data_IF_145124090859
#
_entry.id   IF_145124090859
#
_cell.length_a   1.000
_cell.length_b   1.000
_cell.length_c   1.000
_cell.angle_alpha   90.00
_cell.angle_beta   90.00
_cell.angle_gamma   90.00
#
_symmetry.space_group_name_H-M   'P 1'
#
loop_
_entity.id
_entity.type
_entity.pdbx_description
1 polymer ?
#
# COMPACT_ATOMS: atom_id res chain seq x y z
N UNK A 1 -19.19 -11.68 0.16
CA UNK A 1 -19.25 -10.90 0.62
C UNK A 1 -21.35 -9.92 1.72
N UNK A 2 -20.55 -9.03 2.20
CA UNK A 2 -21.87 -8.52 2.91
C UNK A 2 -21.87 -6.72 2.47
N UNK A 3 -22.96 -6.58 2.01
CA UNK A 3 -23.29 -5.26 1.64
C UNK A 3 -24.39 -4.99 2.84
N UNK A 4 -24.54 -2.95 3.16
CA UNK A 4 -25.43 -2.65 4.27
C UNK A 4 -26.05 -2.18 2.86
N UNK A 5 -27.62 -2.27 2.92
CA UNK A 5 -28.90 -1.41 1.87
C UNK A 5 -28.84 -0.13 2.81
N UNK A 6 -28.59 0.84 1.98
CA UNK A 6 -28.92 2.12 1.81
C UNK A 6 -29.81 3.06 2.52
N UNK A 7 -30.87 1.96 2.21
CA UNK A 7 -32.51 2.49 2.88
C UNK A 7 -32.64 2.23 4.12
N UNK A 8 -32.71 0.49 3.99
CA UNK A 8 -33.13 -0.65 5.63
C UNK A 8 -32.37 -0.91 6.17
N UNK A 9 -30.73 -1.06 5.82
CA UNK A 9 -29.94 -0.43 6.99
C UNK A 9 -29.75 -1.79 7.68
N UNK A 10 -30.53 -2.94 6.76
CA UNK A 10 -30.01 -4.06 6.32
C UNK A 10 -29.19 -4.63 5.65
N UNK A 11 -28.41 -5.72 6.31
CA UNK A 11 -27.27 -6.49 5.76
C UNK A 11 -27.49 -7.84 4.71
N UNK A 12 -27.40 -7.73 3.28
CA UNK A 12 -27.08 -8.39 2.40
C UNK A 12 -25.95 -9.33 2.16
N UNK A 13 -26.17 -10.73 2.02
CA UNK A 13 -24.99 -11.90 1.82
C UNK A 13 -25.02 -12.08 0.24
N UNK A 14 -24.08 -11.60 0.00
CA UNK A 14 -23.80 -11.71 -2.01
C UNK A 14 -22.39 -13.26 -2.01
N UNK A 15 -23.17 -14.36 -2.25
CA UNK A 15 -21.79 -15.90 -2.17
C UNK A 15 -21.15 -15.35 -3.55
N UNK A 16 -21.96 -15.25 -4.38
CA UNK A 16 -21.32 -15.16 -5.69
C UNK A 16 -20.46 -13.65 -6.17
N UNK A 17 -19.49 -13.67 -6.31
CA UNK A 17 -18.77 -12.28 -6.60
C UNK A 17 -19.70 -11.62 -8.17
N UNK A 18 -20.02 -12.99 -9.07
CA UNK A 18 -20.47 -12.39 -10.02
C UNK A 18 -22.19 -11.94 -9.97
N UNK A 19 -22.73 -11.71 -8.97
CA UNK A 19 -24.08 -11.26 -8.95
C UNK A 19 -23.98 -9.98 -7.72
N UNK A 20 -22.87 -9.60 -7.20
CA UNK A 20 -22.19 -8.44 -6.23
C UNK A 20 -22.97 -7.02 -7.02
N UNK A 21 -24.18 -6.44 -6.86
CA UNK A 21 -24.40 -5.18 -7.16
C UNK A 21 -23.56 -4.11 -7.41
N UNK A 22 -23.73 -2.89 -7.99
CA UNK A 22 -22.77 -1.34 -8.09
C UNK A 22 -22.74 -1.11 -6.10
N UNK A 23 -22.14 -0.89 -5.54
CA UNK A 23 -21.91 -0.23 -4.18
C UNK A 23 -20.82 0.90 -3.95
N UNK A 24 -21.32 1.43 -3.04
CA UNK A 24 -20.15 2.62 -2.30
C UNK A 24 -19.45 2.23 -1.40
N UNK A 25 -18.28 2.43 -1.23
CA UNK A 25 -17.01 2.07 -0.76
C UNK A 25 -16.66 2.96 1.12
N UNK A 26 -17.10 2.80 2.43
CA UNK A 26 -16.33 3.39 2.74
C UNK A 26 -14.91 3.29 3.35
N UNK A 27 -14.02 4.41 2.95
CA UNK A 27 -12.72 4.26 3.38
C UNK A 27 -12.30 5.79 4.98
N UNK A 28 -12.47 4.93 6.09
CA UNK A 28 -12.37 5.65 7.36
C UNK A 28 -11.45 5.90 7.89
N UNK A 29 -11.05 6.72 9.34
CA UNK A 29 -10.36 6.34 10.75
C UNK A 29 -11.64 5.76 11.88
N UNK A 30 -11.36 4.17 12.49
CA UNK A 30 -12.38 3.75 13.47
C UNK A 30 -12.05 5.15 14.30
N UNK A 31 -13.68 5.28 15.42
CA UNK A 31 -13.25 6.12 16.34
C UNK A 31 -14.08 5.34 17.34
N UNK A 32 -14.18 6.03 18.58
CA UNK A 32 -15.04 5.57 19.68
C UNK A 32 -16.33 4.75 19.55
N UNK A 33 -16.65 3.49 19.77
CA UNK A 33 -18.15 2.95 19.84
C UNK A 33 -18.87 2.74 18.28
N UNK A 34 -18.00 2.38 17.42
CA UNK A 34 -18.36 1.77 15.75
C UNK A 34 -19.61 0.31 16.21
N UNK A 35 -20.69 1.35 15.01
CA UNK A 35 -21.30 -0.11 15.07
C UNK A 35 -20.66 -1.04 14.53
N UNK A 36 -20.77 -2.00 14.73
CA UNK A 36 -20.39 -3.40 14.74
C UNK A 36 -21.32 -4.68 13.84
N UNK A 37 -21.03 -5.40 13.17
CA UNK A 37 -21.72 -6.19 12.58
C UNK A 37 -23.19 -6.82 13.29
N UNK A 38 -22.34 -6.82 14.72
CA UNK A 38 -23.45 -7.55 15.74
C UNK A 38 -24.06 -6.83 16.27
N UNK A 39 -24.08 -5.30 15.79
CA UNK A 39 -24.81 -4.32 16.20
C UNK A 39 -26.46 -4.34 15.31
N UNK A 40 -26.04 -4.12 14.18
CA UNK A 40 -26.85 -4.38 12.94
C UNK A 40 -27.65 -5.75 13.44
N UNK A 41 -27.19 -6.97 13.41
CA UNK A 41 -27.96 -7.97 13.76
C UNK A 41 -28.50 -8.17 15.26
N UNK A 42 -28.48 -7.60 16.16
CA UNK A 42 -29.34 -7.16 17.30
C UNK A 42 -30.41 -6.31 17.13
N UNK A 43 -30.35 -5.16 16.05
CA UNK A 43 -31.10 -3.70 16.15
C UNK A 43 -30.60 -3.09 17.48
N UNK A 44 -29.37 -3.23 18.03
CA UNK A 44 -28.55 -2.41 19.02
C UNK A 44 -27.75 -1.23 17.96
N UNK A 45 -27.42 -1.23 17.13
CA UNK A 45 -26.65 -0.16 16.46
C UNK A 45 -26.99 1.19 16.81
N UNK A 46 -28.09 1.62 16.66
CA UNK A 46 -28.98 3.22 17.18
C UNK A 46 -28.49 3.37 17.86
N UNK A 47 -28.10 2.93 19.39
CA UNK A 47 -27.51 3.34 20.54
C UNK A 47 -25.27 3.62 20.62
N UNK A 48 -25.08 3.05 19.60
CA UNK A 48 -23.82 3.60 19.41
C UNK A 48 -23.44 4.93 19.07
N UNK A 49 -22.35 5.25 19.38
CA UNK A 49 -21.99 6.75 19.35
C UNK A 49 -21.91 6.48 17.39
N UNK A 50 -21.05 5.84 17.28
CA UNK A 50 -20.67 5.16 15.74
C UNK A 50 -21.83 5.38 14.80
N UNK A 51 -23.26 5.27 15.54
CA UNK A 51 -24.71 5.17 14.40
C UNK A 51 -24.40 6.34 13.54
N UNK A 52 -24.36 7.41 13.81
CA UNK A 52 -24.78 8.40 12.92
C UNK A 52 -23.41 8.55 12.01
N UNK A 53 -22.05 8.32 11.76
CA UNK A 53 -21.13 7.95 10.65
C UNK A 53 -21.91 6.71 9.70
N UNK A 54 -22.31 5.48 10.13
CA UNK A 54 -22.85 4.97 9.40
C UNK A 54 -24.28 5.81 9.13
N UNK A 55 -24.91 6.19 9.45
CA UNK A 55 -26.09 6.72 8.87
C UNK A 55 -25.91 7.90 7.95
N UNK A 56 -25.05 8.80 8.26
CA UNK A 56 -24.87 9.82 7.12
C UNK A 56 -23.74 9.29 6.09
N UNK A 57 -22.65 8.17 5.76
CA UNK A 57 -22.46 7.65 4.51
C UNK A 57 -23.57 7.13 4.39
N UNK A 58 -24.31 6.13 4.15
CA UNK A 58 -25.77 5.56 3.77
C UNK A 58 -26.59 6.76 3.27
N UNK A 59 -26.78 8.02 4.15
CA UNK A 59 -27.12 9.40 3.22
C UNK A 59 -26.13 9.97 2.04
N UNK A 60 -25.09 10.06 1.92
CA UNK A 60 -24.16 10.14 0.88
C UNK A 60 -24.17 9.14 0.04
N UNK A 61 -24.15 7.85 0.63
CA UNK A 61 -24.23 6.69 -1.02
C UNK A 61 -25.42 6.71 -1.63
N UNK A 62 -26.67 7.31 -1.00
CA UNK A 62 -28.32 6.81 -1.47
C UNK A 62 -27.87 8.64 -2.32
N UNK A 63 -27.52 9.67 -1.99
CA UNK A 63 -27.34 10.86 -2.70
C UNK A 63 -26.86 10.73 -4.21
N UNK A 64 -25.67 9.73 -4.40
CA UNK A 64 -24.99 9.65 -4.85
C UNK A 64 -25.64 8.41 -6.01
N UNK A 65 -26.72 7.96 -5.57
CA UNK A 65 -27.77 6.53 -6.53
C UNK A 65 -27.06 5.80 -5.91
N UNK A 66 -25.90 5.17 -5.17
CA UNK A 66 -26.18 3.58 -4.89
C UNK A 66 -27.14 3.38 -3.80
N UNK A 67 -27.19 1.94 -4.16
CA UNK A 67 -28.41 1.00 -3.71
C UNK A 67 -27.75 0.37 -2.13
N UNK A 68 -26.76 -0.09 -2.28
CA UNK A 68 -25.65 -0.88 -1.70
C UNK A 68 -24.08 -0.11 -1.08
N UNK A 69 -24.18 -0.23 0.41
CA UNK A 69 -22.89 0.73 0.73
C UNK A 69 -22.10 -0.76 1.55
N UNK A 70 -20.76 -0.91 1.68
CA UNK A 70 -19.90 -1.20 2.27
C UNK A 70 -19.31 -0.56 3.52
N UNK A 71 -18.93 -1.01 4.44
CA UNK A 71 -18.34 -0.82 5.76
C UNK A 71 -17.60 -1.47 6.86
N UNK A 72 -16.07 -1.52 6.85
CA UNK A 72 -15.47 -2.76 7.27
C UNK A 72 -16.36 -2.78 8.39
N UNK A 73 -16.40 -2.24 9.63
CA UNK A 73 -16.87 -2.22 10.96
C UNK A 73 -18.55 -3.40 11.27
N UNK A 74 -18.94 -3.14 10.11
CA UNK A 74 -20.35 -3.41 9.98
C UNK A 74 -20.97 -5.05 9.23
N UNK A 75 -20.15 -4.67 7.74
CA UNK A 75 -20.04 -5.83 6.75
C UNK A 75 -19.41 -7.08 6.79
N UNK A 76 -18.47 -7.32 7.85
CA UNK A 76 -17.73 -8.39 8.72
C UNK A 76 -17.81 -8.40 9.82
N UNK A 77 -17.88 -9.65 9.74
CA UNK A 77 -18.12 -10.35 11.28
C UNK A 77 -16.77 -10.36 11.83
N UNK A 78 -16.07 -9.81 12.62
CA UNK A 78 -14.83 -9.55 13.03
C UNK A 78 -14.88 -10.86 14.40
N UNK A 79 -16.00 -11.48 14.64
CA UNK A 79 -16.12 -12.92 15.63
C UNK A 79 -15.96 -13.86 15.27
N UNK A 80 -15.60 -14.01 13.78
CA UNK A 80 -15.50 -14.86 12.85
C UNK A 80 -14.19 -14.62 12.51
N UNK A 81 -13.40 -16.07 12.90
CA UNK A 81 -11.53 -15.68 12.15
C UNK A 81 -11.77 -16.05 10.86
N UNK A 82 -12.41 -16.96 10.97
CA UNK A 82 -12.26 -17.60 9.46
C UNK A 82 -13.14 -16.47 8.86
N UNK A 83 -14.21 -15.73 8.53
CA UNK A 83 -14.74 -14.75 7.90
C UNK A 83 -13.71 -13.18 8.13
N UNK A 84 -13.05 -13.13 8.90
CA UNK A 84 -12.78 -12.01 9.26
C UNK A 84 -10.96 -12.40 8.32
N UNK A 85 -10.54 -13.47 8.22
CA UNK A 85 -9.03 -14.16 7.05
C UNK A 85 -9.53 -13.78 5.76
N UNK A 86 -10.82 -14.16 5.74
CA UNK A 86 -11.48 -14.40 4.18
C UNK A 86 -11.23 -12.55 3.54
N UNK A 87 -12.38 -11.96 4.34
CA UNK A 87 -12.48 -10.29 4.50
C UNK A 87 -10.78 -9.43 3.88
N UNK A 88 -9.88 -9.87 4.98
CA UNK A 88 -8.60 -9.15 4.55
C UNK A 88 -7.73 -9.84 3.61
N UNK A 89 -8.01 -11.27 2.95
CA UNK A 89 -7.31 -11.29 1.69
C UNK A 89 -8.58 -10.94 1.21
N UNK A 90 -9.97 -10.66 0.45
CA UNK A 90 -10.24 -10.09 0.11
C UNK A 90 -10.43 -8.42 -0.32
N UNK A 91 -10.06 -7.98 0.73
CA UNK A 91 -10.30 -6.01 0.77
C UNK A 91 -10.24 -5.54 -0.01
N UNK A 92 -8.68 -5.80 -0.20
CA UNK A 92 -8.14 -4.47 -1.88
C UNK A 92 -9.09 -4.71 -3.06
N UNK A 93 -9.32 -6.05 -3.23
CA UNK A 93 -10.08 -6.37 -4.56
C UNK A 93 -11.75 -6.01 -4.41
N UNK A 94 -12.35 -5.82 -2.74
CA UNK A 94 -13.63 -5.22 -2.54
C UNK A 94 -13.76 -3.88 -2.87
N UNK A 95 -12.31 -3.18 -2.44
CA UNK A 95 -11.82 -1.76 -2.94
C UNK A 95 -11.90 -1.52 -3.68
N UNK A 96 -11.44 -2.75 -4.93
CA UNK A 96 -11.01 -2.20 -6.60
C UNK A 96 -12.24 -2.30 -7.35
N UNK A 97 -13.21 -3.42 -6.91
CA UNK A 97 -14.68 -3.57 -7.92
C UNK A 97 -15.71 -2.62 -7.10
N UNK A 98 -15.49 -2.20 -6.02
CA UNK A 98 -16.17 -0.84 -5.33
C UNK A 98 -16.42 -0.02 -6.89
N UNK A 99 -17.66 0.90 -7.16
CA UNK A 99 -17.59 1.53 -7.66
C UNK A 99 -16.88 3.13 -7.22
N UNK A 100 -17.43 3.74 -6.33
CA UNK A 100 -16.36 4.65 -5.42
C UNK A 100 -16.04 4.51 -4.20
N UNK A 101 -14.97 5.02 -3.81
CA UNK A 101 -14.68 4.70 -2.41
C UNK A 101 -15.04 6.40 -2.12
N UNK A 102 -15.22 6.40 -0.85
CA UNK A 102 -15.74 7.91 -0.38
C UNK A 102 -14.46 7.44 0.98
N UNK A 103 -13.51 8.60 0.65
CA UNK A 103 -12.68 8.52 2.13
C UNK A 103 -13.30 10.17 3.24
N UNK A 104 -13.50 9.21 4.63
CA UNK A 104 -14.30 10.71 5.16
C UNK A 104 -12.90 10.65 6.14
N UNK A 105 -12.65 11.86 6.03
CA UNK A 105 -11.90 12.63 6.83
C UNK A 105 -12.36 13.52 7.87
N UNK A 106 -12.23 12.68 9.32
CA UNK A 106 -13.07 13.20 10.76
C UNK A 106 -12.15 14.43 11.41
N UNK A 107 -11.15 14.55 10.63
CA UNK A 107 -10.28 15.51 11.29
C UNK A 107 -9.95 16.40 10.11
N UNK A 108 -11.08 16.87 9.43
CA UNK A 108 -10.75 18.10 8.38
C UNK A 108 -12.27 18.64 7.97
N UNK A 109 -12.30 19.96 8.38
CA UNK A 109 -13.51 20.46 8.65
C UNK A 109 -13.57 21.18 7.13
N UNK A 110 -14.76 21.04 6.31
CA UNK A 110 -15.32 21.61 5.15
C UNK A 110 -14.36 23.42 5.01
N UNK A 111 -14.81 23.93 5.45
CA UNK A 111 -14.83 25.51 5.54
C UNK A 111 -12.72 25.82 5.22
N UNK A 112 -12.37 24.60 6.51
CA UNK A 112 -10.63 24.98 6.60
C UNK A 112 -9.72 24.21 5.02
N UNK A 113 -10.45 23.23 5.08
CA UNK A 113 -9.67 22.54 3.66
C UNK A 113 -10.01 23.20 2.84
N UNK A 114 -11.43 23.73 2.02
CA UNK A 114 -11.46 24.34 0.70
C UNK A 114 -10.69 26.06 1.28
N UNK A 115 -10.37 26.10 1.35
CA UNK A 115 -9.30 27.67 1.66
C UNK A 115 -7.76 27.37 1.09
N UNK A 116 -7.59 28.40 -0.01
CA UNK A 116 -6.65 28.65 -0.32
C UNK A 116 -5.16 28.37 0.83
N UNK A 117 -4.67 26.99 0.42
CA UNK A 117 -3.13 27.40 1.57
C UNK A 117 -3.55 26.61 2.05
N UNK A 118 -4.37 26.26 2.98
CA UNK A 118 -4.91 25.16 3.89
C UNK A 118 -4.19 24.00 3.90
N UNK A 119 -3.18 23.38 5.03
CA UNK A 119 -2.61 22.33 5.07
C UNK A 119 -3.42 21.10 6.18
N UNK A 120 -4.88 21.34 6.57
CA UNK A 120 -5.45 20.48 7.33
C UNK A 120 -5.42 19.09 6.53
N UNK A 121 -5.78 19.10 4.86
CA UNK A 121 -5.95 17.70 4.68
C UNK A 121 -4.22 16.98 4.38
N UNK A 122 -3.47 17.96 4.38
CA UNK A 122 -1.41 17.07 4.10
C UNK A 122 -1.07 16.74 5.70
N UNK A 123 -1.88 17.31 6.95
CA UNK A 123 -1.70 16.84 8.04
C UNK A 123 -2.77 15.91 8.35
N UNK A 124 -3.71 15.42 8.14
CA UNK A 124 -4.45 14.50 8.47
C UNK A 124 -4.09 12.99 8.34
N UNK A 125 -4.58 12.39 9.71
CA UNK A 125 -3.80 11.11 10.08
C UNK A 125 -4.82 9.94 9.27
N UNK A 126 -5.34 10.62 8.06
CA UNK A 126 -6.08 9.36 7.11
C UNK A 126 -4.46 8.90 6.48
N UNK A 127 -3.82 9.63 6.27
CA UNK A 127 -2.19 9.36 5.62
C UNK A 127 -1.30 8.38 5.99
N UNK A 128 -1.79 8.69 7.61
CA UNK A 128 -0.24 7.78 8.54
C UNK A 128 -1.21 6.74 8.69
N UNK A 129 -2.51 5.93 8.39
CA UNK A 129 -2.81 4.66 8.91
C UNK A 129 -2.26 3.65 7.88
N UNK A 130 -1.87 2.33 8.22
CA UNK A 130 -1.85 1.43 7.36
C UNK A 130 -2.58 0.99 6.27
N UNK A 131 -4.09 0.91 6.24
CA UNK A 131 -4.87 0.12 5.72
C UNK A 131 -5.32 1.12 4.73
N UNK A 132 -4.97 2.67 5.02
CA UNK A 132 -6.05 3.39 3.84
C UNK A 132 -4.98 3.40 2.69
N UNK A 133 -3.53 3.03 2.53
CA UNK A 133 -3.00 2.64 1.19
C UNK A 133 -3.81 1.69 0.37
N UNK A 134 -4.45 1.38 0.40
CA UNK A 134 -5.10 0.26 -0.03
C UNK A 134 -6.23 0.58 -0.51
N UNK A 135 -6.95 1.44 0.30
CA UNK A 135 -8.57 2.38 0.19
C UNK A 135 -8.22 3.46 -1.20
N UNK A 136 -6.93 3.92 -0.84
CA UNK A 136 -6.62 4.78 -1.95
C UNK A 136 -5.86 4.13 -3.51
N UNK A 137 -5.83 3.23 -3.33
CA UNK A 137 -5.15 2.78 -4.33
C UNK A 137 -5.78 1.92 -5.00
N UNK A 138 -6.36 0.90 -4.63
CA UNK A 138 -7.36 0.14 -5.28
C UNK A 138 -8.39 0.50 -6.04
N UNK A 139 -9.57 1.53 -5.37
CA UNK A 139 -10.37 1.92 -5.85
C UNK A 139 -10.10 2.52 -7.92
N UNK A 140 -10.96 2.78 -8.40
CA UNK A 140 -11.25 3.19 -9.53
C UNK A 140 -11.30 5.10 -9.76
N UNK A 141 -11.93 5.08 -8.20
CA UNK A 141 -12.41 6.73 -8.12
C UNK A 141 -12.66 6.65 -6.56
N UNK A 142 -11.63 8.35 -5.66
CA UNK A 142 -12.07 7.98 -4.75
C UNK A 142 -12.25 9.37 -4.02
N UNK A 143 -13.36 9.77 -3.80
CA UNK A 143 -13.66 11.01 -3.21
C UNK A 143 -13.68 11.33 -1.92
N UNK A 144 -13.08 12.62 -1.60
CA UNK A 144 -12.87 12.66 -0.17
C UNK A 144 -13.42 13.42 0.80
N UNK A 145 -14.15 13.13 1.88
CA UNK A 145 -15.46 13.66 2.89
C UNK A 145 -15.04 14.28 3.56
N UNK A 146 -15.32 15.81 4.38
CA UNK A 146 -14.82 16.21 5.37
C UNK A 146 -15.40 15.81 7.13
N UNK A 147 -15.63 15.93 8.12
CA UNK A 147 -15.95 16.09 9.11
C UNK A 147 -18.13 16.19 8.82
N UNK A 148 -18.48 17.32 8.30
CA UNK A 148 -19.45 17.71 7.75
C UNK A 148 -20.35 16.70 6.73
N UNK A 149 -19.59 15.53 6.29
CA UNK A 149 -19.94 15.28 4.81
C UNK A 149 -20.23 15.61 3.84
N UNK A 150 -19.29 16.50 3.47
CA UNK A 150 -18.95 17.65 2.22
C UNK A 150 -17.95 16.89 1.52
N UNK A 151 -18.34 16.71 0.46
CA UNK A 151 -16.74 16.74 -0.68
C UNK A 151 -16.37 17.79 -0.79
N UNK A 152 -14.77 17.28 -0.98
CA UNK A 152 -13.94 18.90 -0.80
C UNK A 152 -12.86 18.32 -2.01
N UNK A 153 -12.99 17.15 -2.63
CA UNK A 153 -12.19 17.02 -3.93
C UNK A 153 -12.12 15.69 -4.12
N UNK A 154 -11.27 14.94 -4.89
CA UNK A 154 -11.37 13.41 -5.66
C UNK A 154 -9.34 13.30 -5.96
N UNK A 155 -9.59 12.06 -5.40
CA UNK A 155 -7.63 11.70 -5.44
C UNK A 155 -7.44 11.67 -7.11
N UNK A 156 -8.05 12.50 -8.42
CA UNK A 156 -7.39 12.94 -9.05
C UNK A 156 -7.24 14.35 -9.10
N UNK A 157 -8.33 15.13 -8.67
CA UNK A 157 -8.23 16.40 -8.30
C UNK A 157 -7.14 17.22 -7.55
N UNK A 158 -6.59 16.49 -6.30
CA UNK A 158 -5.70 16.29 -5.30
C UNK A 158 -4.59 15.38 -5.48
N UNK A 159 -4.25 14.90 -6.73
CA UNK A 159 -3.28 14.58 -6.90
C UNK A 159 -1.79 14.74 -6.43
N UNK A 160 -1.77 16.06 -7.18
CA UNK A 160 -0.47 16.52 -6.85
C UNK A 160 -0.48 16.61 -5.26
N UNK A 161 -1.29 17.14 -4.11
CA UNK A 161 -1.14 16.91 -2.57
C UNK A 161 -0.65 15.79 -2.16
N UNK A 162 -1.50 14.65 -2.72
CA UNK A 162 -1.39 13.29 -2.57
C UNK A 162 -0.25 12.80 -2.52
N UNK A 163 0.52 12.99 -4.05
CA UNK A 163 2.02 12.77 -4.22
C UNK A 163 3.14 13.50 -3.49
N UNK A 164 2.83 14.14 -2.80
CA UNK A 164 3.45 15.33 -1.98
C UNK A 164 3.82 14.63 -0.55
N UNK A 165 2.21 14.52 0.09
CA UNK A 165 2.09 13.76 1.42
C UNK A 165 2.53 12.31 1.23
N UNK A 166 2.47 11.24 0.62
CA UNK A 166 2.22 10.16 0.20
C UNK A 166 3.85 9.46 -0.58
N UNK A 167 4.12 10.09 -0.90
CA UNK A 167 5.27 9.97 -2.13
C UNK A 167 5.05 8.59 -3.18
N UNK A 168 3.57 8.49 -3.72
CA UNK A 168 3.01 7.83 -4.29
C UNK A 168 2.89 8.69 -5.41
N UNK A 169 3.75 7.74 -6.41
CA UNK A 169 4.07 8.31 -8.37
C UNK A 169 2.75 8.93 -8.32
N UNK A 170 2.61 10.44 -9.22
CA UNK A 170 1.21 10.45 -9.79
C UNK A 170 0.36 9.31 -11.07
N UNK A 171 1.39 8.91 -11.43
CA UNK A 171 0.81 8.01 -12.67
C UNK A 171 -0.06 6.72 -11.87
N UNK A 172 -0.19 6.55 -10.59
CA UNK A 172 -1.17 5.39 -10.39
C UNK A 172 -2.20 6.28 -9.46
N UNK A 173 -1.65 7.14 -9.37
CA UNK A 173 -2.99 8.17 -8.89
C UNK A 173 -3.71 8.60 -9.92
N UNK A 174 -3.51 8.53 -11.26
CA UNK A 174 -4.55 9.03 -12.41
C UNK A 174 -5.13 7.99 -13.01
N UNK A 175 -3.98 6.73 -12.73
CA UNK A 175 -4.40 5.60 -13.44
C UNK A 175 -4.40 4.26 -12.60
N UNK A 176 -4.81 3.70 -11.80
CA UNK A 176 -4.76 2.45 -10.93
C UNK A 176 -4.55 1.69 -11.03
N UNK A 177 -4.90 0.94 -12.64
CA UNK A 177 -4.90 -0.30 -13.51
C UNK A 177 -2.94 -0.15 -13.82
N UNK A 178 -2.18 0.85 -13.58
CA UNK A 178 -0.36 0.77 -13.84
C UNK A 178 0.14 0.16 -12.57
N UNK A 179 -0.86 0.12 -11.35
CA UNK A 179 -0.12 -0.35 -9.86
C UNK A 179 0.55 -1.25 -10.25
N UNK A 180 0.44 -2.32 -11.30
CA UNK A 180 1.77 -3.48 -11.74
C UNK A 180 3.54 -2.33 -12.78
N UNK A 181 3.10 -1.26 -12.86
CA UNK A 181 4.51 -1.33 -13.47
C UNK A 181 5.64 -0.40 -12.79
N UNK A 182 4.80 -0.54 -11.00
CA UNK A 182 6.36 0.14 -10.13
C UNK A 182 6.45 -1.38 -9.36
N UNK A 183 7.84 -1.13 -8.78
CA UNK A 183 8.59 -2.03 -7.90
C UNK A 183 8.56 -2.40 -6.78
N UNK A 184 8.82 -3.69 -6.62
CA UNK A 184 8.41 -4.12 -5.56
C UNK A 184 8.89 -2.99 -3.90
N UNK A 185 10.14 -2.15 -4.37
CA UNK A 185 11.02 -1.41 -3.15
C UNK A 185 9.87 0.25 -3.00
N UNK A 186 9.62 0.40 -4.41
CA UNK A 186 8.45 1.70 -4.33
C UNK A 186 7.10 1.65 -3.80
N UNK A 187 6.57 0.45 -4.01
CA UNK A 187 5.24 -0.44 -3.25
C UNK A 187 5.51 -0.35 -2.22
N UNK A 188 6.82 -1.15 -1.33
CA UNK A 188 6.83 -0.61 0.16
C UNK A 188 7.14 0.63 0.56
N UNK A 189 8.05 1.27 0.48
CA UNK A 189 8.17 2.88 0.46
C UNK A 189 6.91 3.39 0.92
N UNK A 190 5.73 3.20 -0.33
CA UNK A 190 4.62 4.16 0.54
C UNK A 190 4.25 3.60 1.70
N UNK A 191 4.48 2.73 1.85
CA UNK A 191 3.33 2.04 3.71
C UNK A 191 5.17 2.46 4.55
N UNK A 192 6.21 2.99 4.72
CA UNK A 192 6.61 3.20 5.07
C UNK A 192 6.77 4.14 6.82
N UNK A 193 5.71 5.14 5.80
CA UNK A 193 5.35 6.10 7.14
C UNK A 193 4.25 5.65 8.03
N UNK A 194 3.44 4.43 7.54
CA UNK A 194 2.34 4.26 8.03
C UNK A 194 1.96 2.86 9.22
N UNK A 195 1.33 3.82 9.80
CA UNK A 195 0.89 2.83 11.17
C UNK A 195 -0.48 2.07 11.48
N UNK A 196 0.09 0.78 12.19
CA UNK A 196 -1.25 -0.26 12.14
C UNK A 196 -1.44 -0.03 13.98
N UNK A 197 -2.65 -0.58 14.55
CA UNK A 197 -3.24 -1.06 15.92
C UNK A 197 -2.05 -1.97 16.12
N UNK A 198 -1.90 -3.15 15.21
CA UNK A 198 -1.51 -4.55 15.51
C UNK A 198 -0.53 -4.74 14.66
N UNK A 199 0.88 -5.23 15.30
CA UNK A 199 1.98 -4.81 14.40
C UNK A 199 2.19 -5.85 13.11
N UNK A 200 1.22 -7.33 13.00
CA UNK A 200 0.88 -7.89 11.97
C UNK A 200 0.31 -6.90 10.62
N UNK A 201 -0.31 -6.14 11.38
CA UNK A 201 -1.44 -5.59 9.91
C UNK A 201 -0.39 -5.02 9.29
N UNK A 202 0.82 -4.22 9.46
CA UNK A 202 1.84 -3.57 8.84
C UNK A 202 1.87 -4.43 7.35
N UNK A 203 1.98 -5.94 7.03
CA UNK A 203 2.35 -6.86 6.68
C UNK A 203 1.07 -6.83 5.99
N UNK A 204 -0.18 -7.26 6.49
CA UNK A 204 -1.96 -7.56 5.66
C UNK A 204 -2.56 -6.79 5.12
N UNK A 205 -2.48 -5.26 5.63
CA UNK A 205 -2.62 -3.95 4.46
C UNK A 205 -1.80 -4.14 3.57
N UNK A 206 -0.58 -4.77 3.11
CA UNK A 206 -0.24 -4.69 1.99
C UNK A 206 -0.32 -5.69 0.98
N UNK A 207 -0.71 -6.98 1.35
CA UNK A 207 -1.04 -8.19 0.80
C UNK A 207 -1.80 -8.14 -0.52
N UNK A 208 -3.08 -7.54 -0.31
CA UNK A 208 -3.84 -7.12 -1.80
C UNK A 208 -2.55 -6.04 -2.66
N UNK A 209 -1.93 -5.35 -1.90
CA UNK A 209 -1.03 -4.33 -3.54
C UNK A 209 -0.23 -5.31 -4.04
N UNK A 210 0.45 -6.62 -3.32
CA UNK A 210 1.26 -7.55 -3.95
C UNK A 210 0.38 -8.32 -4.59
N UNK A 211 -0.95 -8.49 -4.66
CA UNK A 211 -1.85 -10.36 -5.05
C UNK A 211 -1.33 -10.93 -4.40
N UNK A 212 -0.73 -11.31 -3.13
CA UNK A 212 -0.33 -12.25 -1.80
C UNK A 212 -1.84 -12.69 -1.34
N UNK A 213 -1.83 -14.30 -0.65
CA UNK A 213 -1.94 -14.70 -0.15
C UNK A 213 -1.76 -15.23 0.80
N UNK A 214 -1.76 -15.02 2.34
CA UNK A 214 -1.10 -15.66 3.53
C UNK A 214 -1.86 -16.07 4.95
N UNK A 215 -2.24 -17.02 5.39
CA UNK A 215 -3.08 -16.94 6.40
C UNK A 215 -2.25 -16.10 7.52
N UNK A 216 -3.60 -15.35 8.22
CA UNK A 216 -3.86 -14.67 9.44
C UNK A 216 -2.91 -15.38 10.46
N UNK A 217 -2.10 -14.88 11.46
CA UNK A 217 -1.67 -15.18 12.81
C UNK A 217 -0.62 -14.24 13.64
N UNK A 218 -2.09 -13.92 14.30
CA UNK A 218 -2.16 -12.40 15.12
C UNK A 218 -1.24 -13.40 16.41
N UNK A 219 -0.44 -12.52 16.60
CA UNK A 219 0.38 -12.74 17.59
C UNK A 219 1.73 -12.85 17.14
N UNK A 220 2.02 -13.02 15.46
CA UNK A 220 3.07 -13.12 14.99
C UNK A 220 4.84 -11.81 15.05
N UNK A 221 3.70 -10.87 15.59
CA UNK A 221 4.62 -9.60 15.54
C UNK A 221 4.98 -9.28 13.81
N UNK A 222 6.26 -8.70 14.17
CA UNK A 222 7.53 -8.57 12.67
C UNK A 222 7.39 -9.64 12.12
N UNK A 223 7.36 -10.95 12.42
CA UNK A 223 7.45 -12.01 11.38
C UNK A 223 6.76 -11.92 10.12
N UNK A 224 5.09 -11.00 10.37
CA UNK A 224 4.27 -11.23 9.29
C UNK A 224 4.64 -10.71 8.17
N UNK A 225 5.83 -9.56 8.24
CA UNK A 225 6.05 -8.80 7.35
C UNK A 225 7.60 -10.09 6.76
N UNK A 226 7.91 -10.20 7.26
CA UNK A 226 8.92 -11.55 6.73
C UNK A 226 8.21 -12.72 5.73
N UNK A 227 7.48 -12.54 6.49
CA UNK A 227 6.07 -13.70 5.45
C UNK A 227 6.11 -13.27 4.15
N UNK A 228 5.23 -11.60 4.68
CA UNK A 228 4.79 -11.15 2.85
C UNK A 228 6.40 -11.35 2.29
N UNK A 229 6.98 -10.57 2.55
CA UNK A 229 8.69 -10.73 1.13
C UNK A 229 8.75 -11.94 0.96
N UNK A 230 8.58 -13.25 1.75
CA UNK A 230 8.81 -14.53 0.96
C UNK A 230 7.55 -14.80 0.22
N UNK A 231 6.79 -14.28 0.31
CA UNK A 231 5.38 -14.68 -0.35
C UNK A 231 5.50 -13.71 -2.09
N UNK A 232 6.20 -12.57 -1.72
CA UNK A 232 6.69 -11.74 -2.68
C UNK A 232 7.26 -12.50 -3.72
N UNK A 233 8.21 -12.76 -2.97
CA UNK A 233 9.49 -13.16 -3.87
C UNK A 233 9.22 -14.98 -4.53
N UNK A 234 8.21 -15.51 -3.99
CA UNK A 234 7.77 -16.71 -4.87
C UNK A 234 7.11 -16.34 -6.30
N UNK A 235 6.26 -15.07 -6.10
CA UNK A 235 5.49 -14.30 -7.26
C UNK A 235 6.09 -13.74 -8.39
N UNK A 236 7.25 -13.16 -7.55
CA UNK A 236 8.23 -12.18 -8.43
C UNK A 236 9.80 -12.15 -8.07
N UNK A 237 10.20 -11.84 -9.72
CA UNK A 237 11.47 -11.43 -10.12
C UNK A 237 12.06 -10.39 -9.59
N UNK A 238 11.31 -9.08 -9.44
CA UNK A 238 11.32 -8.31 -8.60
C UNK A 238 12.70 -7.78 -7.61
N UNK A 239 14.01 -7.86 -7.94
CA UNK A 239 15.41 -7.37 -7.26
C UNK A 239 15.04 -6.61 -6.29
N UNK A 240 14.47 -5.55 -6.65
CA UNK A 240 14.00 -4.36 -5.68
C UNK A 240 13.90 -4.71 -4.05
N UNK A 241 13.23 -5.81 -4.19
CA UNK A 241 12.68 -6.37 -2.72
C UNK A 241 13.79 -6.33 -2.01
N UNK A 242 15.02 -5.91 -2.69
CA UNK A 242 16.53 -6.08 -1.56
C UNK A 242 17.00 -4.99 -1.92
N UNK A 243 16.71 -3.86 -2.00
CA UNK A 243 17.04 -2.53 -2.08
C UNK A 243 16.87 -1.38 -0.92
N UNK A 244 16.34 -2.03 0.45
CA UNK A 244 15.91 -1.90 1.36
C UNK A 244 17.45 -1.27 2.09
N UNK A 245 17.18 0.00 2.77
CA UNK A 245 18.58 0.42 3.70
C UNK A 245 17.97 0.56 5.44
N UNK A 246 18.91 -0.19 6.27
CA UNK A 246 18.88 0.53 7.75
C UNK A 246 19.49 1.82 8.43
N UNK A 247 19.10 2.63 8.49
CA UNK A 247 19.32 4.09 9.37
C UNK A 247 19.54 3.95 10.52
N UNK A 248 19.62 2.83 11.13
CA UNK A 248 19.95 3.02 12.60
C UNK A 248 21.45 3.21 12.90
N UNK A 249 21.46 4.07 13.26
CA UNK A 249 23.03 4.31 13.78
C UNK A 249 23.29 3.25 14.91
N UNK A 250 22.75 2.47 15.51
CA UNK A 250 22.43 1.79 16.81
C UNK A 250 22.33 0.57 17.04
N UNK A 251 22.11 0.03 15.79
CA UNK A 251 21.58 -1.38 15.91
C UNK A 251 22.75 -2.49 15.17
N UNK A 252 23.94 -3.02 15.82
CA UNK A 252 24.91 -4.16 15.21
C UNK A 252 23.01 -5.44 14.67
N UNK A 253 23.28 -4.93 12.93
CA UNK A 253 22.88 -6.21 12.47
C UNK A 253 23.24 -7.64 13.09
N UNK A 254 22.33 -8.48 13.24
CA UNK A 254 22.34 -9.91 13.51
C UNK A 254 22.88 -10.40 11.80
N UNK A 255 24.24 -10.31 11.59
CA UNK A 255 24.93 -10.69 10.08
C UNK A 255 24.13 -11.28 9.65
N UNK A 256 22.54 -11.86 9.42
CA UNK A 256 22.47 -13.03 8.78
C UNK A 256 20.77 -12.92 8.51
N UNK A 257 20.26 -11.75 8.17
CA UNK A 257 18.76 -11.43 7.75
C UNK A 257 19.19 -10.88 6.15
N UNK A 258 18.72 -11.67 5.15
CA UNK A 258 18.45 -10.85 3.75
C UNK A 258 17.58 -10.18 3.54
N UNK A 259 16.60 -10.10 4.00
CA UNK A 259 15.41 -9.71 4.06
C UNK A 259 15.04 -8.20 5.19
N UNK A 260 13.90 -7.59 4.55
CA UNK A 260 14.11 -6.26 5.52
C UNK A 260 13.06 -6.51 6.77
N UNK A 261 13.37 -5.99 7.99
CA UNK A 261 12.47 -5.85 9.36
C UNK A 261 11.12 -5.05 9.16
N UNK A 262 11.33 -4.31 8.51
CA UNK A 262 9.53 -3.46 8.02
C UNK A 262 9.71 -2.60 6.85
N UNK A 263 8.73 -2.45 7.10
CA UNK A 263 8.40 -1.09 5.26
C UNK A 263 9.06 -0.36 5.23
N UNK A 264 9.60 0.44 6.88
CA UNK A 264 10.38 1.29 7.17
C UNK A 264 11.48 1.13 6.51
N UNK A 265 12.49 0.49 6.13
CA UNK A 265 13.31 -0.28 5.31
C UNK A 265 13.53 0.54 4.00
N UNK A 266 12.16 0.39 3.46
CA UNK A 266 12.13 0.72 2.35
C UNK A 266 12.02 2.47 1.77
N UNK A 267 11.83 3.43 3.37
CA UNK A 267 11.89 4.86 2.74
C UNK A 267 12.90 5.26 1.91
N UNK A 268 12.57 6.42 1.29
CA UNK A 268 13.45 6.58 -0.16
C UNK A 268 13.48 5.99 -1.31
N UNK A 269 12.94 4.47 -1.37
CA UNK A 269 12.74 4.19 -2.64
C UNK A 269 11.81 4.61 -3.68
N UNK A 270 10.96 5.54 -3.24
CA UNK A 270 9.72 6.07 -4.06
C UNK A 270 9.96 6.01 -5.74
N UNK A 271 11.47 6.61 -5.96
CA UNK A 271 12.00 7.14 -7.23
C UNK A 271 12.28 6.38 -7.37
N UNK A 272 12.95 5.05 -7.23
CA UNK A 272 13.14 3.51 -7.82
C UNK A 272 12.73 3.35 -9.48
N UNK A 273 13.10 2.83 -10.25
CA UNK A 273 12.57 2.57 -11.78
C UNK A 273 13.00 1.25 -11.79
N UNK A 274 12.58 0.43 -12.60
CA UNK A 274 12.96 -0.93 -13.30
C UNK A 274 14.13 -0.52 -14.24
N UNK A 275 15.09 -1.25 -14.17
CA UNK A 275 16.00 -0.58 -15.34
C UNK A 275 15.63 -1.21 -16.83
N UNK A 276 15.15 -0.69 -17.70
CA UNK A 276 15.08 -0.82 -18.91
C UNK A 276 15.88 -1.55 -19.55
N UNK A 277 16.39 -2.52 -19.63
CA UNK A 277 17.43 -3.11 -20.87
C UNK A 277 16.82 -2.56 -21.86
N UNK A 278 17.90 -1.85 -22.58
CA UNK A 278 18.17 -1.90 -24.24
C UNK A 278 17.14 -2.78 -24.74
N UNK A 279 16.59 -3.16 -25.52
CA UNK A 279 16.62 -4.42 -26.49
C UNK A 279 17.45 -3.83 -27.38
N UNK A 280 18.58 -4.71 -26.96
CA UNK A 280 19.50 -4.74 -28.22
C UNK A 280 18.70 -5.66 -29.10
N UNK A 281 18.17 -4.68 -30.26
CA UNK A 281 17.79 -5.31 -31.32
C UNK A 281 18.78 -5.69 -32.07
N UNK A 282 19.28 -6.83 -32.38
CA UNK A 282 20.18 -7.06 -33.73
C UNK A 282 20.04 -6.58 -34.99
N UNK A 283 20.69 -5.29 -35.06
CA UNK A 283 19.87 -4.65 -36.04
C UNK A 283 21.81 -4.07 -36.70
N UNK A 284 22.27 -4.32 -37.47
CA UNK A 284 23.09 -3.62 -38.28
C UNK A 284 24.24 -4.07 -37.36
N UNK A 285 25.04 -5.15 -37.59
CA UNK A 285 26.74 -5.73 -37.94
C UNK A 285 26.93 -5.23 -39.69
N UNK A 286 27.05 -4.67 -39.93
CA UNK A 286 27.82 -5.08 -41.54
C UNK A 286 28.31 -3.33 -41.47
N UNK A 287 29.73 -3.49 -41.28
CA UNK A 287 30.78 -2.56 -41.53
C UNK A 287 31.67 -1.87 -40.32
N UNK A 288 32.31 -2.67 -40.03
CA UNK A 288 33.79 -1.87 -39.46
C UNK A 288 34.56 -3.50 -38.96
N UNK A 289 36.14 -3.23 -39.37
CA UNK A 289 36.83 -4.09 -39.15
C UNK A 289 36.97 -5.30 -37.75
N UNK A 290 37.38 -6.20 -38.31
CA UNK A 290 37.81 -7.36 -37.14
C UNK A 290 39.20 -6.49 -36.66
N UNK A 291 39.24 -6.10 -35.43
CA UNK A 291 39.77 -5.83 -34.25
C UNK A 291 39.67 -7.12 -33.15
N UNK A 292 40.49 -7.44 -32.96
CA UNK A 292 40.22 -8.90 -31.94
C UNK A 292 40.10 -8.37 -30.84
N UNK A 293 38.85 -7.44 -30.53
CA UNK A 293 38.76 -7.11 -29.51
C UNK A 293 38.07 -8.10 -28.39
N UNK A 294 38.49 -8.38 -27.28
CA UNK A 294 37.29 -9.02 -26.59
C UNK A 294 35.83 -8.40 -25.99
N UNK A 295 35.18 -8.02 -26.69
CA UNK A 295 33.66 -8.02 -26.12
C UNK A 295 33.76 -8.04 -24.25
N UNK A 296 34.37 -6.79 -23.64
CA UNK A 296 34.09 -6.78 -22.10
C UNK A 296 32.71 -7.00 -21.99
N UNK A 297 31.92 -8.64 -22.02
CA UNK A 297 30.98 -8.65 -21.29
C UNK A 297 31.54 -8.80 -20.08
N UNK A 298 31.01 -8.17 -19.18
CA UNK A 298 30.96 -9.17 -17.52
C UNK A 298 29.77 -10.15 -17.37
N UNK A 299 29.84 -11.03 -18.20
CA UNK A 299 29.04 -12.49 -18.59
C UNK A 299 29.62 -14.00 -18.35
N UNK A 300 29.99 -14.14 -16.77
CA UNK A 300 29.83 -15.37 -16.66
C UNK A 300 29.16 -15.38 -15.10
N UNK A 301 27.57 -15.26 -14.68
CA UNK A 301 27.07 -17.14 -14.33
C UNK A 301 25.97 -17.49 -15.02
N UNK A 302 25.29 -18.28 -15.41
CA UNK A 302 24.20 -19.24 -15.98
C UNK A 302 23.37 -19.57 -14.35
N UNK A 303 22.06 -19.02 -14.26
CA UNK A 303 21.32 -19.76 -13.69
C UNK A 303 20.50 -18.68 -12.12
N UNK A 304 19.87 -18.81 -11.60
CA UNK A 304 18.87 -18.46 -11.02
C UNK A 304 19.09 -17.31 -9.64
N UNK A 305 20.68 -16.70 -9.37
CA UNK A 305 21.37 -16.29 -8.45
C UNK A 305 21.47 -14.53 -8.58
N UNK A 306 21.10 -13.64 -7.43
CA UNK A 306 21.31 -12.37 -7.20
C UNK A 306 22.47 -11.56 -7.89
N UNK A 307 22.54 -10.59 -8.14
CA UNK A 307 24.01 -9.85 -8.00
C UNK A 307 23.05 -8.18 -7.43
N UNK A 308 23.08 -7.93 -6.23
CA UNK A 308 22.93 -7.13 -5.75
C UNK A 308 24.24 -6.15 -6.13
N UNK A 309 24.14 -4.95 -7.01
CA UNK A 309 25.03 -4.05 -7.05
C UNK A 309 24.51 -3.30 -6.09
N UNK A 310 25.20 -3.04 -5.19
CA UNK A 310 24.39 -1.59 -4.52
C UNK A 310 24.20 -0.27 -5.23
N UNK A 311 22.86 -0.39 -4.98
CA UNK A 311 22.31 0.61 -5.45
C UNK A 311 23.05 2.35 -4.87
N UNK A 312 24.12 2.59 -5.80
CA UNK A 312 24.71 4.25 -5.49
C UNK A 312 23.97 5.03 -5.49
N UNK A 313 23.64 5.79 -4.01
CA UNK A 313 22.41 6.95 -3.81
C UNK A 313 23.74 7.74 -4.16
N UNK A 314 23.81 8.86 -5.39
CA UNK A 314 24.41 9.96 -5.55
C UNK A 314 24.64 10.96 -4.43
N UNK A 315 25.62 10.75 -3.45
CA UNK A 315 25.28 11.71 -2.27
C UNK A 315 26.77 12.84 -3.11
N UNK A 316 26.00 13.95 -3.28
CA UNK A 316 26.51 14.86 -4.26
C UNK A 316 28.45 14.98 -2.98
N UNK A 317 29.01 15.82 -3.92
CA UNK A 317 30.55 16.39 -3.60
C UNK A 317 30.85 16.43 -2.00
N UNK A 318 31.20 15.20 -1.61
CA UNK A 318 31.71 15.42 -0.24
C UNK A 318 33.09 16.18 -0.41
N UNK A 319 32.94 17.03 0.23
CA UNK A 319 34.86 17.65 0.06
C UNK A 319 35.79 16.82 0.84
N UNK A 320 36.83 16.48 0.22
CA UNK A 320 38.59 15.44 0.78
C UNK A 320 39.04 16.52 2.03
N UNK A 321 38.78 16.44 3.08
CA UNK A 321 39.64 16.33 3.98
C UNK A 321 39.51 15.61 5.52
N UNK A 322 38.91 14.52 5.65
CA UNK A 322 39.21 13.35 6.92
C UNK A 322 39.33 12.14 6.35
N UNK A 323 40.16 10.97 5.77
CA UNK A 323 39.90 9.67 5.98
C UNK A 323 41.32 9.14 5.94
N UNK A 324 41.96 8.83 7.44
CA UNK A 324 42.68 7.96 8.25
C UNK A 324 42.11 7.22 9.22
N UNK A 325 41.74 6.41 8.96
CA UNK A 325 41.53 4.90 9.37
C UNK A 325 40.68 4.03 9.00
N UNK A 326 40.43 3.20 8.19
CA UNK A 326 40.01 2.01 7.87
C UNK A 326 40.49 1.03 7.31
N UNK A 327 40.64 -0.12 7.71
CA UNK A 327 40.98 -1.51 7.56
C UNK A 327 39.94 -1.93 6.54
N UNK A 328 40.78 -2.24 5.68
CA UNK A 328 40.50 -3.67 4.12
C UNK A 328 39.39 -4.21 4.80
N UNK A 329 37.93 -4.71 3.86
CA UNK A 329 37.38 -5.51 3.92
C UNK A 329 37.89 -7.19 4.08
N UNK A 330 37.52 -8.07 5.05
CA UNK A 330 37.91 -9.33 4.56
C UNK A 330 36.42 -10.00 3.89
N UNK A 331 37.15 -10.79 2.81
CA UNK A 331 36.42 -10.88 2.05
C UNK A 331 35.85 -12.39 2.76
N UNK A 332 34.63 -12.97 3.41
CA UNK A 332 33.98 -14.11 3.41
C UNK A 332 33.01 -14.62 2.12
N UNK A 333 33.10 -15.29 1.38
CA UNK A 333 32.87 -15.99 0.31
C UNK A 333 31.75 -16.99 1.43
N UNK A 334 30.71 -17.15 0.92
CA UNK A 334 29.27 -17.90 1.08
C UNK A 334 29.02 -18.71 -0.08
N UNK A 335 29.05 -19.91 -0.41
CA UNK A 335 28.68 -20.94 -1.33
C UNK A 335 27.51 -21.28 -1.02
N UNK A 336 26.43 -21.19 -1.55
CA UNK A 336 25.15 -21.95 -1.31
C UNK A 336 24.74 -23.42 -2.28
#
# INVERSE_FOLDING_TARGET
MRLLDVESRELEEFVDETVVPPYAILSHRWEDDEVLFQDLARGTAAHKKGYQKLYNFCLVAQKEGFLYAWIDTCCIDKSSSAELSEAINSMFRWYQQADTCFAYLNDCSYEVVSQSGSTQFQESKWFTRGWTLQELLAPMDVVFLSVEWREFGTRRGLCQEISDITKINKRVLLHPKGLNEFCVAQKLSWAATRETAKPEDRAYSLMGLFGVHMPLLYGEGDRAFLRLQLEILQQSNDQSILAWRCDDGMHFRLASSLLARSPDDFKGCHDMKHTTRPRYIDGDMAQTGFVSGTAKLPQEVVGPYIKINALSIDIGPANESSFLSASAPTFIDFCL
#
